data_IF_047158469089
#
_entry.id   IF_047158469089
#
_cell.length_a   1.000
_cell.length_b   1.000
_cell.length_c   1.000
_cell.angle_alpha   90.00
_cell.angle_beta   90.00
_cell.angle_gamma   90.00
#
_symmetry.space_group_name_H-M   'P 1'
#
loop_
_entity.id
_entity.type
_entity.pdbx_description
1 polymer ?
#
# COMPACT_ATOMS: atom_id res chain seq x y z
N UNK A 1 -11.23 38.76 -20.44
CA UNK A 1 -12.09 37.01 -19.82
C UNK A 1 -11.10 36.66 -19.74
N UNK A 2 -10.22 36.22 -18.44
CA UNK A 2 -9.10 35.14 -18.49
C UNK A 2 -9.94 33.78 -17.99
N UNK A 3 -10.12 32.57 -19.04
CA UNK A 3 -10.21 31.54 -18.67
C UNK A 3 -9.46 31.07 -17.53
N UNK A 4 -10.76 30.14 -16.66
CA UNK A 4 -10.27 29.36 -15.87
C UNK A 4 -9.65 28.41 -16.03
N UNK A 5 -8.72 27.87 -15.38
CA UNK A 5 -7.83 26.60 -15.73
C UNK A 5 -8.40 25.27 -15.41
N UNK A 6 -9.30 24.65 -16.55
CA UNK A 6 -9.88 23.49 -16.48
C UNK A 6 -9.04 22.62 -15.36
N UNK A 7 -10.22 22.24 -14.34
CA UNK A 7 -10.23 21.28 -13.56
C UNK A 7 -9.67 20.24 -14.18
N UNK A 8 -8.63 18.90 -14.56
CA UNK A 8 -7.88 17.92 -14.92
C UNK A 8 -9.34 17.05 -14.05
N UNK A 9 -10.32 16.63 -14.88
CA UNK A 9 -10.77 15.43 -14.57
C UNK A 9 -10.09 14.09 -14.06
N UNK A 10 -9.82 14.11 -12.32
CA UNK A 10 -9.17 13.15 -12.06
C UNK A 10 -9.48 11.58 -12.78
N UNK A 11 -8.93 10.85 -13.46
CA UNK A 11 -9.97 9.47 -13.58
C UNK A 11 -9.62 8.86 -11.91
N UNK A 12 -10.42 8.15 -11.75
CA UNK A 12 -10.72 7.25 -10.39
C UNK A 12 -9.76 6.29 -10.53
N UNK A 13 -8.41 6.29 -10.17
CA UNK A 13 -8.14 4.59 -9.82
C UNK A 13 -8.55 3.69 -9.87
N UNK A 14 -8.39 2.90 -10.60
CA UNK A 14 -9.39 1.80 -10.90
C UNK A 14 -8.55 0.62 -10.37
N UNK A 15 -9.16 -0.52 -9.49
CA UNK A 15 -7.90 -1.57 -8.93
C UNK A 15 -7.99 -2.54 -10.01
N UNK A 16 -6.87 -2.76 -10.63
CA UNK A 16 -6.56 -3.52 -11.92
C UNK A 16 -5.55 -4.72 -11.18
N UNK A 17 -5.18 -5.08 -9.87
CA UNK A 17 -4.51 -6.03 -9.04
C UNK A 17 -3.40 -5.38 -7.99
N UNK A 18 -3.03 -6.47 -7.80
CA UNK A 18 -2.39 -6.15 -6.16
C UNK A 18 -1.23 -4.94 -6.41
N UNK A 19 -0.64 -4.84 -7.83
CA UNK A 19 0.16 -3.68 -8.05
C UNK A 19 -0.73 -2.54 -9.03
N UNK A 20 -1.06 -1.41 -8.68
CA UNK A 20 -1.33 -0.68 -9.33
C UNK A 20 0.09 0.65 -9.45
N UNK A 21 0.19 0.73 -10.38
CA UNK A 21 1.03 1.58 -11.34
C UNK A 21 1.25 3.06 -11.85
N UNK A 22 0.07 3.67 -11.29
CA UNK A 22 -0.14 5.09 -12.17
C UNK A 22 0.93 6.50 -11.99
N UNK A 23 1.86 6.17 -11.49
CA UNK A 23 3.10 7.02 -11.51
C UNK A 23 4.08 6.78 -12.46
N UNK A 24 4.03 5.30 -13.04
CA UNK A 24 4.73 4.69 -14.12
C UNK A 24 5.98 4.34 -13.22
N UNK A 25 6.17 4.09 -12.23
CA UNK A 25 7.92 4.24 -11.20
C UNK A 25 8.05 3.04 -10.92
N UNK A 26 7.61 1.93 -11.49
CA UNK A 26 7.34 -0.20 -11.45
C UNK A 26 8.20 -0.22 -12.38
N UNK A 27 9.03 -1.07 -13.32
CA UNK A 27 9.33 -1.98 -14.63
C UNK A 27 8.14 -2.93 -14.78
N UNK A 28 7.83 -2.88 -15.97
CA UNK A 28 7.10 -4.08 -16.08
C UNK A 28 7.06 -5.35 -15.38
N UNK A 29 8.59 -5.98 -15.42
CA UNK A 29 9.26 -7.15 -14.79
C UNK A 29 9.18 -7.12 -13.41
N UNK A 30 9.24 -6.08 -12.70
CA UNK A 30 9.49 -5.91 -11.06
C UNK A 30 7.56 -5.76 -10.81
N UNK A 31 6.57 -5.13 -11.22
CA UNK A 31 5.33 -5.52 -10.92
C UNK A 31 4.62 -7.00 -11.11
N UNK A 32 5.35 -7.74 -11.92
CA UNK A 32 5.01 -9.37 -11.67
C UNK A 32 5.66 -9.75 -10.96
N UNK A 33 6.71 -9.56 -10.37
CA UNK A 33 7.41 -9.75 -9.27
C UNK A 33 6.90 -9.98 -7.78
N UNK A 34 6.66 -8.33 -8.09
CA UNK A 34 5.73 -7.75 -6.77
C UNK A 34 4.56 -8.61 -6.46
N UNK A 35 3.66 -8.09 -7.54
CA UNK A 35 2.42 -9.11 -7.61
C UNK A 35 2.02 -10.73 -7.40
N UNK A 36 3.86 -11.13 -7.62
CA UNK A 36 3.54 -12.90 -6.88
C UNK A 36 4.35 -13.29 -5.75
N UNK A 37 4.80 -12.14 -5.14
CA UNK A 37 5.22 -11.77 -3.65
C UNK A 37 3.64 -11.58 -3.12
N UNK A 38 3.08 -10.54 -3.30
CA UNK A 38 2.01 -10.24 -2.62
C UNK A 38 0.77 -11.60 -2.91
N UNK A 39 1.07 -12.37 -3.99
CA UNK A 39 -0.20 -13.22 -3.69
C UNK A 39 0.24 -14.08 -2.87
N UNK A 40 2.06 -14.82 -3.19
CA UNK A 40 2.09 -15.74 -1.85
C UNK A 40 1.77 -15.18 -0.51
N UNK A 41 2.38 -13.96 0.17
CA UNK A 41 2.14 -13.73 1.25
C UNK A 41 0.46 -13.80 1.70
N UNK A 42 -0.44 -13.60 0.76
CA UNK A 42 -1.84 -13.45 0.83
C UNK A 42 -2.17 -15.18 1.05
N UNK A 43 -1.99 -15.76 0.28
CA UNK A 43 -1.73 -17.25 0.37
C UNK A 43 -1.50 -17.91 2.15
N UNK A 44 0.00 -17.53 1.87
CA UNK A 44 0.70 -17.46 3.75
C UNK A 44 0.17 -17.03 4.83
N UNK A 45 -1.17 -15.87 4.47
CA UNK A 45 -1.66 -15.19 6.14
C UNK A 45 -2.70 -15.13 5.73
N UNK A 46 -3.48 -15.19 4.80
CA UNK A 46 -4.90 -14.43 4.48
C UNK A 46 -4.68 -13.03 4.56
N UNK A 47 -4.09 -12.36 4.64
CA UNK A 47 -3.67 -10.99 5.20
C UNK A 47 -3.66 -10.37 3.38
N UNK A 48 -4.55 -8.88 3.24
CA UNK A 48 -4.77 -8.98 1.53
C UNK A 48 -3.75 -7.45 1.47
N UNK A 49 -2.82 -7.75 1.20
CA UNK A 49 -1.11 -6.24 0.87
C UNK A 49 -1.45 -5.94 -0.73
N UNK A 50 -1.90 -5.14 -0.65
CA UNK A 50 -1.98 -4.17 -2.14
C UNK A 50 -0.70 -2.59 -2.43
N UNK A 51 -0.53 -2.81 -3.45
CA UNK A 51 0.90 -1.70 -3.15
C UNK A 51 -0.16 -0.66 -5.02
N UNK A 52 -0.31 0.59 -4.99
CA UNK A 52 -0.60 1.24 -5.51
C UNK A 52 0.39 2.58 -5.19
N UNK A 53 0.97 3.46 -6.29
CA UNK A 53 1.43 4.93 -7.22
C UNK A 53 0.31 5.33 -7.62
N UNK A 54 0.64 6.74 -7.04
CA UNK A 54 -0.12 7.76 -7.86
C UNK A 54 0.85 8.79 -8.20
N UNK A 55 0.65 9.25 -9.15
CA UNK A 55 1.47 10.50 -9.39
C UNK A 55 1.53 11.85 -8.57
N UNK A 56 -0.13 12.05 -7.75
CA UNK A 56 0.10 13.13 -6.97
C UNK A 56 -1.09 12.52 -6.61
N UNK A 57 -1.14 13.52 -4.91
CA UNK A 57 -2.36 13.28 -4.02
C UNK A 57 -4.15 14.47 -4.17
N UNK A 58 -3.82 14.75 -5.20
CA UNK A 58 -4.72 16.17 -5.59
C UNK A 58 -4.90 17.13 -4.43
N UNK A 59 -3.66 17.41 -4.01
CA UNK A 59 -3.83 18.40 -2.76
C UNK A 59 -4.52 18.04 -1.25
N UNK A 60 -5.23 16.63 -1.72
CA UNK A 60 -5.26 16.35 -0.37
C UNK A 60 -3.96 16.10 0.59
N UNK A 61 -4.49 15.79 1.74
CA UNK A 61 -3.46 14.62 2.40
C UNK A 61 -3.47 13.28 2.47
N UNK A 62 -2.17 12.26 2.06
CA UNK A 62 -1.76 11.22 1.59
C UNK A 62 -2.85 9.98 2.89
N UNK A 63 -3.81 10.51 3.97
CA UNK A 63 -3.96 9.35 5.01
C UNK A 63 -5.47 9.97 4.68
N UNK A 64 -6.37 10.92 4.39
CA UNK A 64 -7.22 10.93 3.75
C UNK A 64 -7.48 10.19 2.46
N UNK A 65 -6.42 10.67 1.78
CA UNK A 65 -6.16 9.94 0.59
C UNK A 65 -6.32 8.52 0.33
N UNK A 66 -5.71 7.81 1.19
CA UNK A 66 -5.43 6.19 1.35
C UNK A 66 -6.52 5.61 1.99
N UNK A 67 -6.88 6.37 3.08
CA UNK A 67 -8.35 5.88 3.70
C UNK A 67 -9.05 5.84 2.60
N UNK A 68 -9.77 6.87 1.86
CA UNK A 68 -11.08 6.70 0.75
C UNK A 68 -10.40 5.69 0.04
N UNK A 69 -9.03 5.36 -0.99
CA UNK A 69 -9.12 4.36 -1.32
C UNK A 69 -8.97 2.98 -0.92
N UNK A 70 -8.87 2.59 0.12
CA UNK A 70 -8.82 1.63 0.85
C UNK A 70 -9.99 1.27 0.55
N UNK A 71 -10.86 2.29 1.48
CA UNK A 71 -11.97 1.21 1.46
C UNK A 71 -13.11 1.88 0.54
N UNK A 72 -13.02 2.52 -0.98
CA UNK A 72 -13.55 2.23 -2.34
C UNK A 72 -12.58 0.88 -2.95
N UNK A 73 -11.99 0.67 -2.75
CA UNK A 73 -11.28 -0.48 -3.00
C UNK A 73 -12.02 -1.94 -2.85
N UNK A 74 -12.40 -1.92 -1.37
CA UNK A 74 -12.54 -2.63 -0.09
C UNK A 74 -11.53 -3.70 0.11
N UNK A 75 -10.14 -3.51 0.66
CA UNK A 75 -9.36 -4.15 0.82
C UNK A 75 -9.31 -4.69 2.03
N UNK A 76 -8.75 -5.93 1.66
CA UNK A 76 -8.92 -7.04 3.07
C UNK A 76 -10.82 -7.96 2.97
N UNK A 77 -10.63 -8.57 3.75
CA UNK A 77 -12.24 -9.21 3.92
C UNK A 77 -12.50 -8.18 4.90
N UNK A 78 -14.11 -8.12 5.10
CA UNK A 78 -15.43 -7.22 5.64
C UNK A 78 -15.14 -7.38 6.80
N UNK A 79 -14.86 -9.12 7.42
CA UNK A 79 -14.95 -9.61 8.80
C UNK A 79 -13.69 -9.34 9.57
N UNK A 80 -12.24 -9.79 9.20
CA UNK A 80 -11.59 -9.59 9.24
C UNK A 80 -10.55 -8.54 9.14
N UNK A 81 -11.15 -7.76 8.65
CA UNK A 81 -10.11 -6.35 8.20
C UNK A 81 -8.88 -6.50 8.46
N UNK A 82 -8.08 -7.39 7.68
CA UNK A 82 -6.94 -7.93 6.89
C UNK A 82 -6.32 -7.23 6.18
N UNK A 83 -6.77 -6.21 5.56
CA UNK A 83 -6.26 -5.43 4.24
C UNK A 83 -5.09 -4.50 4.72
N UNK A 84 -4.08 -4.18 3.91
CA UNK A 84 -3.05 -3.48 3.67
C UNK A 84 -2.62 -2.51 2.49
N UNK A 85 -3.09 -1.53 2.55
CA UNK A 85 -2.17 -0.76 1.28
C UNK A 85 -0.78 0.24 1.21
N UNK A 86 0.06 -0.23 0.75
CA UNK A 86 1.39 0.49 0.47
C UNK A 86 0.52 1.85 -0.59
N UNK A 87 0.79 2.91 -0.57
CA UNK A 87 0.71 4.07 -1.40
C UNK A 87 1.96 4.82 -1.63
N UNK A 88 2.69 4.87 -2.47
CA UNK A 88 3.39 6.28 -3.05
C UNK A 88 3.03 7.14 -3.47
N UNK A 89 3.60 8.21 -3.31
CA UNK A 89 2.83 9.86 -4.53
C UNK A 89 4.55 10.52 -4.32
N UNK A 90 5.06 10.82 -5.68
CA UNK A 90 6.21 10.58 -5.58
C UNK A 90 6.54 12.11 -5.70
N UNK A 91 5.16 13.18 -6.11
CA UNK A 91 5.39 14.77 -6.76
C UNK A 91 5.25 15.11 -4.82
N UNK A 92 4.93 14.47 -4.13
CA UNK A 92 4.86 14.84 -2.32
C UNK A 92 6.53 14.10 -1.86
N UNK A 93 6.82 13.09 -2.64
CA UNK A 93 7.73 12.59 -2.14
C UNK A 93 7.59 11.43 -0.70
N UNK A 94 6.53 11.42 -0.61
CA UNK A 94 5.63 10.68 0.22
C UNK A 94 5.35 9.52 0.08
N UNK A 95 5.15 8.11 1.29
CA UNK A 95 4.57 7.28 1.47
C UNK A 95 3.93 6.87 2.27
N UNK A 96 2.46 5.88 2.63
CA UNK A 96 1.93 5.59 3.63
C UNK A 96 1.30 4.19 3.78
N UNK A 97 1.15 3.76 4.74
CA UNK A 97 0.34 2.24 5.00
C UNK A 97 -1.15 2.75 5.49
N UNK A 98 -1.91 2.68 4.90
CA UNK A 98 -3.79 2.04 5.67
C UNK A 98 -3.36 0.58 5.63
N UNK A 99 -3.92 0.30 7.26
CA UNK A 99 -3.76 -1.10 7.84
C UNK A 99 -5.10 -1.17 8.07
N UNK A 100 -6.01 -2.00 8.11
CA UNK A 100 -7.26 -2.09 8.22
C UNK A 100 -7.18 -3.06 10.37
N UNK A 101 -8.44 -2.60 10.85
CA UNK A 101 -8.16 -2.89 12.29
C UNK A 101 -7.54 -4.21 12.83
N UNK A 102 -8.06 -5.15 11.87
CA UNK A 102 -7.46 -6.63 11.95
C UNK A 102 -6.37 -6.69 11.89
N UNK A 103 -5.28 -5.83 11.43
CA UNK A 103 -3.90 -5.99 11.65
C UNK A 103 -2.88 -5.24 12.96
N UNK A 104 -3.59 -4.04 13.22
CA UNK A 104 -3.10 -2.88 14.18
C UNK A 104 -2.36 -3.75 15.10
N UNK A 105 -2.57 -4.62 15.68
CA UNK A 105 -1.76 -5.47 16.62
C UNK A 105 -0.26 -5.64 16.12
N UNK A 106 -0.09 -6.14 14.94
CA UNK A 106 0.66 -6.24 14.13
C UNK A 106 2.16 -5.07 13.38
N UNK A 107 0.66 -4.62 12.64
CA UNK A 107 1.06 -2.97 11.81
C UNK A 107 1.05 -2.02 12.56
N UNK A 108 1.61 -1.96 14.07
CA UNK A 108 1.02 -0.80 14.61
C UNK A 108 1.47 0.44 13.83
N UNK A 109 0.53 1.82 14.47
CA UNK A 109 1.22 2.76 13.88
C UNK A 109 2.66 3.27 13.93
N UNK A 110 3.31 3.04 14.87
CA UNK A 110 4.81 2.97 15.12
C UNK A 110 5.49 2.19 14.39
N UNK A 111 4.97 0.90 14.27
CA UNK A 111 5.55 0.21 13.06
C UNK A 111 5.72 0.61 11.14
N UNK A 112 4.24 0.94 11.15
CA UNK A 112 4.35 1.19 9.84
C UNK A 112 4.45 2.48 9.82
N UNK A 113 5.25 3.31 10.27
CA UNK A 113 6.26 4.45 10.77
C UNK A 113 7.36 4.15 10.03
N UNK A 114 7.99 3.30 10.65
CA UNK A 114 9.55 2.34 10.52
C UNK A 114 9.45 1.83 8.98
N UNK A 115 8.45 1.15 8.89
CA UNK A 115 8.49 0.63 7.72
C UNK A 115 8.38 1.95 6.47
N UNK A 116 7.68 3.16 6.74
CA UNK A 116 7.80 4.10 5.38
C UNK A 116 8.94 4.83 5.53
N UNK A 117 9.22 5.56 6.98
CA UNK A 117 10.76 6.18 6.55
C UNK A 117 11.80 4.78 6.22
N UNK A 118 11.85 3.93 6.34
CA UNK A 118 12.88 3.11 5.06
C UNK A 118 12.55 2.80 4.39
N UNK A 119 11.55 2.85 3.38
CA UNK A 119 10.84 3.91 2.30
C UNK A 119 11.53 4.86 1.49
N UNK A 120 11.12 5.76 2.34
CA UNK A 120 11.40 7.16 2.26
C UNK A 120 12.95 7.12 2.32
N UNK A 121 14.45 6.45 2.82
CA UNK A 121 15.40 6.47 2.59
C UNK A 121 15.88 6.00 0.83
N UNK A 122 15.31 5.03 0.27
CA UNK A 122 15.52 5.07 -1.34
C UNK A 122 15.12 5.86 -2.13
N UNK A 123 13.46 6.67 -1.64
CA UNK A 123 13.70 8.02 -2.33
C UNK A 123 14.13 8.87 -2.52
N UNK A 124 14.84 9.21 -1.97
CA UNK A 124 15.98 10.54 -1.53
C UNK A 124 17.19 10.43 -2.77
N UNK A 125 16.78 8.65 -3.10
CA UNK A 125 17.62 8.68 -4.45
C UNK A 125 17.01 8.63 -5.92
N UNK A 126 15.75 8.98 -5.65
CA UNK A 126 14.80 8.53 -6.91
C UNK A 126 14.40 7.03 -6.97
N UNK A 127 14.98 5.92 -5.66
CA UNK A 127 14.79 4.73 -6.21
C UNK A 127 13.56 4.32 -5.75
N UNK A 128 12.42 4.57 -6.13
CA UNK A 128 11.16 4.11 -5.90
C UNK A 128 10.94 2.69 -5.69
N UNK A 129 10.94 2.21 -6.40
CA UNK A 129 10.72 0.31 -6.50
C UNK A 129 11.90 0.07 -5.55
N UNK A 130 13.17 0.50 -5.15
CA UNK A 130 14.03 -0.28 -3.94
C UNK A 130 13.21 0.10 -2.92
N UNK A 131 12.82 1.35 -2.67
CA UNK A 131 12.06 1.33 -1.93
C UNK A 131 10.90 0.94 -1.38
N UNK A 132 9.84 0.49 -2.30
CA UNK A 132 8.64 -0.32 -2.11
C UNK A 132 9.11 -1.31 -1.79
N UNK A 133 9.94 -2.52 -2.47
CA UNK A 133 10.89 -3.37 -2.12
C UNK A 133 10.92 -3.30 -0.25
N UNK A 134 11.72 -2.75 0.04
CA UNK A 134 11.98 -2.48 1.39
C UNK A 134 10.82 -2.70 2.35
N UNK A 135 9.90 -2.08 1.82
CA UNK A 135 8.54 -1.61 2.60
C UNK A 135 7.73 -2.81 2.47
N UNK A 136 8.03 -3.90 1.19
CA UNK A 136 6.87 -5.23 1.78
C UNK A 136 7.79 -6.44 2.27
N UNK A 137 9.19 -6.17 1.92
CA UNK A 137 10.01 -7.44 3.02
C UNK A 137 9.96 -7.27 4.45
N UNK A 138 9.79 -5.65 4.84
CA UNK A 138 9.04 -5.79 6.46
C UNK A 138 7.90 -6.20 6.65
N UNK A 139 6.90 -5.88 6.01
CA UNK A 139 5.68 -6.17 5.83
C UNK A 139 5.45 -8.02 6.01
N UNK A 140 6.23 -8.60 4.89
CA UNK A 140 6.06 -10.07 5.16
C UNK A 140 6.92 -10.49 6.13
N UNK A 141 8.07 -9.95 6.82
CA UNK A 141 8.63 -10.37 7.78
C UNK A 141 7.51 -10.28 9.24
N UNK A 142 7.31 -9.14 9.59
CA UNK A 142 5.85 -8.98 10.42
C UNK A 142 4.58 -9.90 10.10
N UNK A 143 4.21 -10.27 9.28
CA UNK A 143 3.21 -10.99 8.70
C UNK A 143 3.24 -12.52 8.74
N UNK A 144 4.21 -12.88 8.20
CA UNK A 144 5.10 -14.42 8.51
C UNK A 144 5.73 -14.66 9.79
N UNK A 145 5.78 -13.70 10.59
CA UNK A 145 6.50 -14.04 11.94
C UNK A 145 5.08 -14.19 13.02
N UNK A 146 4.14 -13.60 12.75
CA UNK A 146 2.82 -14.31 13.27
C UNK A 146 2.55 -15.75 13.02
N UNK A 147 2.52 -16.24 14.10
CA UNK A 147 2.36 -18.00 13.52
C UNK A 147 1.01 -17.72 12.70
N UNK A 148 0.70 -19.09 11.46
CA UNK A 148 -0.32 -19.01 11.24
C UNK A 148 -1.48 -19.33 11.89
N UNK A 149 -1.24 -20.37 13.03
CA UNK A 149 -2.07 -20.25 13.71
C UNK A 149 -3.07 -18.67 14.74
N UNK A 150 -1.87 -18.08 14.94
CA UNK A 150 -2.40 -16.60 15.77
C UNK A 150 -2.80 -16.06 14.48
N UNK A 151 -2.74 -15.75 13.32
CA UNK A 151 -3.76 -15.22 12.20
C UNK A 151 -4.69 -15.88 11.83
N UNK A 152 -5.06 -17.37 11.83
CA UNK A 152 -6.29 -17.82 12.21
C UNK A 152 -7.00 -18.00 13.35
N UNK A 153 -6.25 -17.52 14.63
CA UNK A 153 -7.31 -18.02 15.91
C UNK A 153 -7.99 -16.30 15.61
N UNK A 154 -6.88 -14.82 15.91
CA UNK A 154 -7.58 -13.97 15.34
C UNK A 154 -8.44 -13.64 13.97
N UNK A 155 -8.04 -14.12 12.87
CA UNK A 155 -9.28 -13.84 11.97
C UNK A 155 -10.51 -14.76 11.96
N UNK A 156 -10.47 -16.01 13.29
CA UNK A 156 -11.97 -16.81 13.30
C UNK A 156 -12.60 -16.29 14.92
N UNK A 157 -12.13 -15.18 15.41
CA UNK A 157 -12.64 -14.80 16.41
C UNK A 157 -13.51 -13.33 16.47
#
# INVERSE_FOLDING_TARGET
MSAEPAIKAVTPLELTGRVVDAAALIRPEKETELTARLEALENDTLAQVMIVTTPDLDGRDIAGYGQDLGNNWGIGDAERNDGVLIIVAPNERSARLEVGSGMEDLLTFARSAEIVEAMLIHFRDGDYTAGIEAGLTQIETDLRGASPDIMETKLAA
#
